data_IF_604185319303
#
_entry.id   IF_604185319303
#
_cell.length_a   1.000
_cell.length_b   1.000
_cell.length_c   1.000
_cell.angle_alpha   90.00
_cell.angle_beta   90.00
_cell.angle_gamma   90.00
#
_symmetry.space_group_name_H-M   'P 1'
#
loop_
_entity.id
_entity.type
_entity.pdbx_description
1 polymer ?
#
# COMPACT_ATOMS: atom_id res chain seq x y z
N UNK A 1 -8.76 26.39 11.55
CA UNK A 1 -8.04 26.35 10.28
C UNK A 1 -7.84 24.93 10.19
N UNK A 2 -8.47 23.88 9.02
CA UNK A 2 -7.80 22.60 9.05
C UNK A 2 -8.97 21.57 7.83
N UNK A 3 -9.46 22.21 6.86
CA UNK A 3 -10.56 21.00 6.86
C UNK A 3 -10.07 21.73 4.86
N UNK A 4 -9.03 21.59 4.72
CA UNK A 4 -8.44 21.72 3.36
C UNK A 4 -7.70 20.33 2.76
N UNK A 5 -7.15 19.66 3.79
CA UNK A 5 -6.07 18.61 3.57
C UNK A 5 -6.80 17.25 3.65
N UNK A 6 -8.04 17.35 3.71
CA UNK A 6 -8.47 15.82 3.71
C UNK A 6 -9.25 15.46 2.61
N UNK A 7 -9.31 16.12 1.48
CA UNK A 7 -9.40 15.32 -0.03
C UNK A 7 -8.50 14.85 -0.83
N UNK A 8 -6.94 14.77 -0.34
CA UNK A 8 -6.05 14.69 -1.00
C UNK A 8 -6.23 13.14 -1.16
N UNK A 9 -6.41 12.37 -0.34
CA UNK A 9 -6.44 10.96 -0.71
C UNK A 9 -8.04 10.74 -0.81
N UNK A 10 -8.99 11.40 -1.21
CA UNK A 10 -10.45 10.90 -1.57
C UNK A 10 -10.49 10.00 -2.81
N UNK A 11 -10.57 8.77 -2.24
CA UNK A 11 -10.88 7.99 -3.55
C UNK A 11 -12.50 7.36 -3.95
N UNK A 12 -12.65 7.60 -5.32
CA UNK A 12 -13.92 6.98 -5.68
C UNK A 12 -14.13 5.59 -5.38
N UNK A 13 -14.99 4.67 -4.82
CA UNK A 13 -15.09 3.50 -4.85
C UNK A 13 -16.56 3.02 -5.09
N UNK A 14 -16.82 1.66 -5.28
CA UNK A 14 -17.86 1.33 -5.71
C UNK A 14 -18.11 -0.25 -5.13
N UNK A 15 -19.28 -0.06 -4.21
CA UNK A 15 -19.91 -0.88 -3.44
C UNK A 15 -20.51 -2.17 -3.86
N UNK A 16 -20.03 -3.59 -3.94
CA UNK A 16 -21.22 -4.44 -4.30
C UNK A 16 -21.57 -5.34 -3.28
N UNK A 17 -22.89 -5.76 -3.59
CA UNK A 17 -23.92 -6.23 -2.52
C UNK A 17 -22.79 -7.47 -2.35
N UNK A 18 -22.89 -7.84 -0.87
CA UNK A 18 -22.76 -9.21 -0.46
C UNK A 18 -20.95 -9.61 -1.16
N UNK A 19 -20.15 -8.51 -1.66
CA UNK A 19 -18.98 -8.73 -2.13
C UNK A 19 -17.79 -8.06 -1.33
N UNK A 20 -18.36 -6.92 -0.71
CA UNK A 20 -17.50 -5.68 0.12
C UNK A 20 -17.31 -4.23 -1.13
N UNK A 21 -16.41 -3.51 -0.41
CA UNK A 21 -16.05 -1.98 -0.70
C UNK A 21 -15.29 -2.38 -2.00
N UNK A 22 -15.26 -1.69 -3.53
CA UNK A 22 -14.01 -1.91 -3.51
C UNK A 22 -13.63 -0.24 -3.74
N UNK A 23 -12.37 -0.30 -3.94
CA UNK A 23 -11.51 1.42 -4.14
C UNK A 23 -11.29 1.18 -5.67
N UNK A 24 -11.02 2.39 -6.24
CA UNK A 24 -10.33 2.63 -7.07
C UNK A 24 -8.94 2.66 -6.83
N UNK A 25 -8.59 1.49 -7.98
CA UNK A 25 -7.02 0.84 -7.91
C UNK A 25 -7.28 -1.16 -7.58
N UNK A 26 -8.71 -1.45 -7.30
CA UNK A 26 -9.03 -2.83 -7.35
C UNK A 26 -8.79 -3.15 -6.01
N UNK A 27 -8.49 -2.51 -5.13
CA UNK A 27 -8.93 -3.18 -3.79
C UNK A 27 -9.91 -3.15 -3.02
N UNK A 28 -10.20 -4.50 -2.77
CA UNK A 28 -11.31 -4.92 -2.21
C UNK A 28 -11.04 -5.21 -0.64
N UNK A 29 -11.87 -4.23 -0.19
CA UNK A 29 -12.08 -4.43 1.13
C UNK A 29 -13.60 -5.61 1.57
N UNK A 30 -13.34 -6.65 2.64
CA UNK A 30 -14.48 -7.51 3.13
C UNK A 30 -15.41 -6.21 3.38
N UNK A 31 -15.67 -5.75 4.24
CA UNK A 31 -17.12 -5.41 4.64
C UNK A 31 -17.79 -4.65 3.65
N UNK A 32 -18.91 -4.73 3.60
CA UNK A 32 -19.55 -3.77 2.73
C UNK A 32 -19.83 -2.51 3.60
N UNK A 33 -20.15 -1.29 2.59
CA UNK A 33 -20.28 -0.04 2.69
C UNK A 33 -21.39 0.41 4.42
N UNK A 34 -22.49 -0.23 4.83
CA UNK A 34 -23.04 -0.20 5.78
C UNK A 34 -22.67 -0.23 7.10
N UNK A 35 -21.69 -1.47 6.80
CA UNK A 35 -20.85 -2.42 8.27
C UNK A 35 -20.07 -1.24 8.48
N UNK A 36 -19.12 -0.50 7.15
CA UNK A 36 -17.76 0.17 7.69
C UNK A 36 -18.16 1.48 8.23
N UNK A 37 -19.22 1.93 7.63
CA UNK A 37 -20.48 3.28 8.35
C UNK A 37 -20.57 3.48 9.77
N UNK A 38 -20.94 1.87 9.78
CA UNK A 38 -21.96 1.54 11.03
C UNK A 38 -20.34 1.72 12.05
N UNK A 39 -19.07 0.73 11.77
CA UNK A 39 -18.40 0.46 12.54
C UNK A 39 -17.22 1.29 12.80
N UNK A 40 -17.11 2.83 11.60
CA UNK A 40 -16.17 3.85 11.94
C UNK A 40 -17.21 4.73 12.39
N UNK A 41 -18.50 5.16 12.38
CA UNK A 41 -19.17 6.18 12.72
C UNK A 41 -18.75 7.08 13.36
N UNK A 42 -18.36 7.21 14.40
CA UNK A 42 -17.53 8.01 15.18
C UNK A 42 -16.43 8.78 14.51
N UNK A 43 -15.75 8.49 13.43
CA UNK A 43 -14.71 9.00 13.09
C UNK A 43 -15.57 9.69 11.53
N UNK A 44 -16.23 8.65 11.42
CA UNK A 44 -16.57 9.29 10.03
C UNK A 44 -17.68 10.68 10.25
N UNK A 45 -17.85 11.23 11.20
CA UNK A 45 -18.37 12.15 11.68
C UNK A 45 -17.65 13.80 11.65
N UNK A 46 -16.31 13.26 11.75
CA UNK A 46 -14.86 13.98 11.03
C UNK A 46 -14.06 13.75 9.93
N UNK A 47 -14.17 12.59 9.55
CA UNK A 47 -13.42 12.29 8.11
C UNK A 47 -14.05 11.62 7.32
N UNK A 48 -14.22 11.54 5.36
CA UNK A 48 -15.21 11.39 4.73
C UNK A 48 -14.44 9.74 4.23
N UNK A 49 -15.41 8.90 4.36
CA UNK A 49 -15.09 7.23 4.17
C UNK A 49 -14.04 7.33 3.05
N UNK A 50 -14.64 8.17 1.99
CA UNK A 50 -13.39 8.03 1.17
C UNK A 50 -11.87 8.58 1.39
N UNK A 51 -11.90 9.23 2.55
CA UNK A 51 -10.47 9.61 2.54
C UNK A 51 -10.19 8.21 3.29
N UNK A 52 -10.31 7.53 4.56
CA UNK A 52 -10.02 6.50 5.05
C UNK A 52 -9.71 5.44 4.16
N UNK A 53 -10.42 5.22 3.19
CA UNK A 53 -10.41 4.27 2.13
C UNK A 53 -9.27 4.55 0.94
N UNK A 54 -8.90 5.22 0.60
CA UNK A 54 -7.56 5.75 0.13
C UNK A 54 -6.55 6.34 0.84
N UNK A 55 -6.72 6.60 1.69
CA UNK A 55 -5.76 6.43 3.07
C UNK A 55 -4.76 4.86 3.07
N UNK A 56 -5.80 4.30 3.21
CA UNK A 56 -5.66 2.27 3.86
C UNK A 56 -4.99 1.88 2.39
N UNK A 57 -5.95 2.26 1.06
CA UNK A 57 -5.42 1.48 0.30
C UNK A 57 -3.84 1.93 -0.68
N UNK A 58 -3.66 3.26 -0.24
CA UNK A 58 -2.08 3.69 -0.49
C UNK A 58 -1.25 3.21 0.25
N UNK A 59 -1.62 3.01 1.43
CA UNK A 59 -0.99 2.30 2.49
C UNK A 59 -0.78 1.10 2.32
N UNK A 60 -1.42 0.29 2.01
CA UNK A 60 -1.57 -1.36 1.38
C UNK A 60 0.18 -1.43 0.12
N UNK A 61 -0.37 -0.46 -0.59
CA UNK A 61 1.05 0.16 -2.06
C UNK A 61 2.04 0.10 -1.52
N UNK A 62 2.28 0.53 0.09
CA UNK A 62 3.66 1.45 0.45
C UNK A 62 5.23 -0.09 0.24
N UNK A 63 4.91 -0.89 0.66
CA UNK A 63 6.26 -2.09 0.22
C UNK A 63 6.06 -2.42 -1.08
N UNK A 64 5.50 -2.36 -2.23
CA UNK A 64 5.60 -2.20 -2.95
C UNK A 64 6.06 -0.79 -3.70
N UNK A 65 6.09 0.20 -3.58
CA UNK A 65 6.46 1.13 -3.84
C UNK A 65 7.91 1.72 -3.44
N UNK A 66 8.27 0.62 -1.99
CA UNK A 66 9.60 0.85 -1.49
C UNK A 66 10.34 0.09 -2.40
N UNK A 67 9.93 -1.05 -2.45
CA UNK A 67 10.80 -2.15 -3.34
C UNK A 67 11.21 -1.23 -4.95
N UNK A 68 10.17 -0.96 -5.20
CA UNK A 68 10.30 0.00 -6.87
C UNK A 68 11.11 0.86 -6.83
N UNK A 69 11.10 1.98 -5.75
CA UNK A 69 12.44 2.49 -5.50
C UNK A 69 13.50 2.35 -5.10
N UNK A 70 13.87 0.94 -4.19
CA UNK A 70 15.09 0.74 -3.94
C UNK A 70 15.74 -0.22 -4.70
N UNK A 71 15.43 -1.10 -5.99
CA UNK A 71 15.80 -1.63 -6.47
C UNK A 71 16.67 -0.78 -7.37
N UNK A 72 16.85 0.07 -8.20
CA UNK A 72 17.36 1.09 -9.05
C UNK A 72 19.00 1.38 -8.27
N UNK A 73 19.04 1.79 -7.04
CA UNK A 73 19.76 1.75 -6.22
C UNK A 73 20.94 0.84 -5.82
N UNK A 74 20.24 -0.46 -5.66
CA UNK A 74 20.53 -1.51 -5.38
C UNK A 74 21.34 -2.58 -6.60
N UNK A 75 20.47 -2.71 -8.16
CA UNK A 75 21.48 -2.73 -9.23
C UNK A 75 22.56 -2.26 -9.25
N UNK A 76 22.41 -0.55 -8.78
CA UNK A 76 23.79 0.23 -8.92
C UNK A 76 24.83 -0.68 -8.41
N UNK A 77 25.09 -0.85 -7.48
CA UNK A 77 25.98 -1.67 -6.23
C UNK A 77 26.00 -2.54 -6.11
N UNK A 78 24.69 -3.68 -6.45
CA UNK A 78 24.93 -4.94 -6.38
C UNK A 78 24.56 -5.98 -7.64
N UNK A 79 25.04 -7.12 -7.74
CA UNK A 79 24.42 -7.79 -9.18
C UNK A 79 23.36 -8.01 -8.99
N UNK A 80 22.46 -8.33 -10.10
CA UNK A 80 20.82 -8.61 -10.47
C UNK A 80 20.38 -9.73 -9.51
N UNK A 81 20.97 -10.39 -8.95
CA UNK A 81 20.62 -11.67 -8.40
C UNK A 81 20.13 -11.34 -6.85
N UNK A 82 21.53 -10.27 -6.53
CA UNK A 82 21.31 -9.85 -5.10
C UNK A 82 20.09 -8.72 -5.07
N UNK A 83 20.12 -7.96 -5.98
CA UNK A 83 19.57 -6.38 -5.83
C UNK A 83 17.87 -7.31 -5.96
N UNK A 84 17.61 -8.38 -6.46
CA UNK A 84 16.22 -9.06 -6.71
C UNK A 84 16.11 -9.44 -5.13
N UNK A 85 16.77 -10.29 -4.42
CA UNK A 85 16.68 -10.70 -3.20
C UNK A 85 16.34 -9.47 -1.86
N UNK A 86 16.72 -8.25 -2.27
CA UNK A 86 17.07 -7.72 -1.31
C UNK A 86 15.64 -6.95 -1.52
N UNK A 87 15.52 -6.64 -2.79
CA UNK A 87 14.40 -5.70 -3.06
C UNK A 87 13.06 -6.62 -2.58
N UNK A 88 13.09 -7.93 -2.76
CA UNK A 88 12.11 -8.49 -2.43
C UNK A 88 11.82 -8.81 -0.80
N UNK A 89 13.46 -8.95 -0.23
CA UNK A 89 13.15 -8.95 1.25
C UNK A 89 12.53 -7.69 2.05
N UNK A 90 13.00 -6.55 1.34
CA UNK A 90 12.53 -5.22 1.57
C UNK A 90 10.90 -5.19 1.71
N UNK A 91 10.14 -5.66 0.36
CA UNK A 91 8.98 -5.28 0.29
C UNK A 91 8.27 -6.56 1.37
N UNK A 92 8.98 -7.53 1.74
CA UNK A 92 8.19 -8.63 2.69
C UNK A 92 8.15 -7.87 4.16
N UNK A 93 9.99 -7.39 4.66
CA UNK A 93 9.37 -7.15 5.58
C UNK A 93 8.86 -5.85 6.17
N UNK A 94 8.68 -5.00 5.00
CA UNK A 94 7.15 -3.71 4.46
C UNK A 94 5.84 -3.99 4.97
N UNK A 95 5.66 -5.48 4.41
CA UNK A 95 4.69 -6.34 4.07
C UNK A 95 3.94 -6.23 6.01
N UNK A 96 5.20 -6.74 6.77
CA UNK A 96 4.71 -6.74 8.40
C UNK A 96 4.87 -5.68 8.36
N UNK A 97 5.44 -4.54 8.33
CA UNK A 97 5.64 -3.39 9.47
C UNK A 97 4.25 -2.69 9.28
N UNK A 98 3.95 -2.14 7.75
CA UNK A 98 2.68 -2.27 7.53
C UNK A 98 1.41 -2.40 8.08
N UNK A 99 1.31 -3.86 8.61
CA UNK A 99 0.47 -4.69 9.61
C UNK A 99 0.43 -3.87 11.16
N UNK A 100 1.43 -3.46 11.46
CA UNK A 100 1.87 -2.98 12.88
C UNK A 100 1.76 -1.17 12.91
N UNK A 101 1.69 -0.78 12.12
CA UNK A 101 1.47 0.72 11.91
C UNK A 101 1.34 1.42 10.65
N UNK A 102 0.42 2.90 11.25
CA UNK A 102 -0.07 3.68 10.21
C UNK A 102 0.78 5.28 10.16
N UNK A 103 1.30 5.42 9.24
CA UNK A 103 2.06 6.81 9.08
C UNK A 103 1.55 7.66 7.80
N UNK A 104 0.50 8.65 8.59
CA UNK A 104 -0.27 9.43 7.57
C UNK A 104 1.13 10.37 6.70
N UNK A 105 2.08 10.77 7.29
CA UNK A 105 3.43 11.34 6.63
C UNK A 105 3.99 10.63 5.45
N UNK A 106 4.68 9.12 5.92
CA UNK A 106 4.68 7.89 5.04
C UNK A 106 3.67 8.20 3.92
N UNK A 107 2.53 7.76 3.93
CA UNK A 107 1.15 7.72 2.90
C UNK A 107 1.68 9.46 1.82
N UNK A 108 2.06 10.41 2.25
CA UNK A 108 1.92 11.34 1.39
C UNK A 108 3.42 10.91 0.38
N UNK A 109 4.35 10.18 1.54
CA UNK A 109 5.45 10.15 0.57
C UNK A 109 5.12 9.44 -0.35
N UNK A 110 4.48 7.92 -0.17
CA UNK A 110 3.81 7.25 -0.98
C UNK A 110 2.92 7.86 -2.35
N UNK A 111 2.40 8.92 -1.89
CA UNK A 111 1.63 9.19 -3.23
C UNK A 111 2.41 9.75 -3.97
N UNK A 112 3.32 10.64 -3.77
CA UNK A 112 4.67 10.97 -4.43
C UNK A 112 5.47 10.20 -5.16
N UNK A 113 5.64 9.06 -4.52
CA UNK A 113 6.37 8.03 -5.14
C UNK A 113 5.61 6.60 -5.79
N UNK A 114 4.10 6.90 -5.69
CA UNK A 114 3.56 6.12 -6.43
C UNK A 114 3.07 6.66 -8.11
N UNK A 115 3.31 7.85 -8.00
CA UNK A 115 3.57 8.21 -9.36
C UNK A 115 4.26 7.49 -10.81
N UNK A 116 3.18 6.95 -11.22
CA UNK A 116 3.86 5.93 -12.64
C UNK A 116 4.93 6.60 -13.36
N UNK A 117 4.34 8.03 -13.80
CA UNK A 117 5.19 8.91 -14.77
C UNK A 117 6.56 9.42 -14.36
N UNK A 118 6.77 9.35 -12.88
CA UNK A 118 8.13 9.60 -11.69
C UNK A 118 8.95 8.13 -11.94
N UNK A 119 8.14 7.15 -12.27
CA UNK A 119 8.58 6.03 -11.90
C UNK A 119 9.71 5.62 -13.00
N UNK A 120 8.65 5.94 -14.30
CA UNK A 120 8.99 5.61 -15.68
C UNK A 120 10.55 6.30 -16.15
N UNK A 121 10.49 7.61 -15.73
CA UNK A 121 11.65 8.82 -16.12
C UNK A 121 12.65 8.25 -15.11
N UNK A 122 12.57 7.83 -13.74
CA UNK A 122 13.58 7.45 -13.10
C UNK A 122 14.18 5.93 -13.35
N UNK A 123 13.38 5.11 -14.10
CA UNK A 123 13.74 3.38 -14.09
C UNK A 123 14.53 3.90 -15.86
N UNK A 124 13.85 4.84 -16.54
CA UNK A 124 14.75 5.10 -18.08
C UNK A 124 16.18 6.09 -17.61
N UNK A 125 16.24 6.89 -16.93
CA UNK A 125 17.29 7.33 -16.79
C UNK A 125 18.72 6.42 -16.30
N UNK A 126 17.73 5.17 -15.15
CA UNK A 126 18.83 4.79 -14.94
C UNK A 126 19.25 3.50 -15.61
N UNK A 127 18.29 3.71 -16.55
CA UNK A 127 18.63 2.38 -17.72
C UNK A 127 19.59 2.83 -18.44
N UNK A 128 19.41 4.05 -18.81
CA UNK A 128 20.29 4.29 -19.92
C UNK A 128 21.59 4.73 -19.66
N UNK A 129 22.31 5.13 -18.25
CA UNK A 129 22.98 5.01 -17.49
C UNK A 129 23.91 3.91 -17.44
N UNK A 130 22.82 2.81 -16.53
CA UNK A 130 23.90 1.61 -16.99
C UNK A 130 24.34 0.92 -18.22
N UNK A 131 23.18 1.25 -19.60
CA UNK A 131 23.90 1.39 -20.97
C UNK A 131 24.88 1.85 -21.30
N UNK A 132 25.11 3.34 -20.32
CA UNK A 132 26.53 4.02 -21.29
C UNK A 132 27.89 3.46 -20.48
N UNK A 133 27.55 2.72 -18.62
CA UNK A 133 28.76 1.96 -18.38
C UNK A 133 29.13 0.81 -19.11
N UNK A 134 28.22 0.09 -20.08
CA UNK A 134 28.59 -0.99 -20.39
C UNK A 134 27.88 -2.16 -19.81
N UNK A 135 26.83 -2.30 -19.19
CA UNK A 135 26.06 -2.74 -18.72
C UNK A 135 24.53 -3.04 -19.03
N UNK A 136 24.55 -3.44 -20.33
CA UNK A 136 22.97 -3.50 -20.77
C UNK A 136 22.38 -4.52 -20.09
N UNK A 137 22.64 -5.71 -19.61
CA UNK A 137 21.78 -6.87 -18.87
C UNK A 137 21.32 -6.32 -17.46
N UNK A 138 21.86 -5.07 -17.50
CA UNK A 138 21.31 -4.49 -16.05
C UNK A 138 20.33 -3.57 -16.39
N UNK A 139 20.29 -2.80 -17.75
CA UNK A 139 19.06 -2.30 -18.15
C UNK A 139 17.89 -2.86 -18.28
N UNK A 140 18.25 -3.99 -19.08
CA UNK A 140 17.02 -5.15 -19.33
C UNK A 140 16.47 -5.46 -17.90
N UNK A 141 17.41 -5.36 -16.58
CA UNK A 141 16.46 -6.25 -15.93
C UNK A 141 15.75 -4.86 -14.91
N UNK A 142 16.12 -3.34 -14.97
CA UNK A 142 15.36 -2.61 -14.90
C UNK A 142 14.03 -2.53 -15.66
N UNK A 143 14.02 -2.69 -16.55
CA UNK A 143 13.00 -2.63 -17.80
C UNK A 143 11.89 -3.95 -17.15
N UNK A 144 12.28 -5.19 -17.25
CA UNK A 144 12.08 -6.05 -16.31
C UNK A 144 11.46 -5.77 -15.13
N UNK A 145 12.20 -5.37 -14.34
CA UNK A 145 11.36 -5.38 -12.58
C UNK A 145 10.49 -4.06 -13.07
N UNK A 146 10.59 -3.05 -13.73
CA UNK A 146 9.65 -2.43 -13.66
C UNK A 146 7.93 -2.47 -14.16
N UNK A 147 7.78 -3.69 -15.56
CA UNK A 147 6.78 -4.61 -15.68
C UNK A 147 6.39 -5.27 -15.22
N UNK A 148 6.84 -6.32 -14.06
CA UNK A 148 6.92 -6.78 -13.33
C UNK A 148 5.74 -6.27 -12.24
N UNK A 149 6.37 -5.09 -11.63
CA UNK A 149 5.73 -4.15 -10.72
C UNK A 149 4.00 -3.38 -11.40
N UNK A 150 4.52 -3.10 -12.86
CA UNK A 150 3.39 -1.99 -13.26
C UNK A 150 2.43 -3.04 -13.19
N UNK A 151 2.62 -4.58 -13.58
CA UNK A 151 1.19 -5.72 -14.13
C UNK A 151 0.85 -6.43 -12.29
N UNK A 152 1.48 -6.23 -11.19
CA UNK A 152 1.31 -6.60 -10.21
C UNK A 152 1.96 -7.91 -9.87
N UNK A 153 2.47 -8.60 -10.82
CA UNK A 153 3.05 -9.91 -11.02
C UNK A 153 3.77 -9.99 -9.32
N UNK A 154 4.93 -8.92 -9.15
CA UNK A 154 5.40 -8.83 -7.99
C UNK A 154 4.93 -9.12 -6.67
N UNK A 155 3.38 -8.54 -6.88
CA UNK A 155 2.56 -8.62 -5.72
C UNK A 155 2.03 -10.26 -5.22
N UNK A 156 1.94 -10.96 -6.54
CA UNK A 156 1.22 -12.14 -6.82
C UNK A 156 2.83 -13.18 -6.14
N UNK A 157 3.98 -13.06 -7.16
CA UNK A 157 4.79 -13.69 -6.38
C UNK A 157 5.19 -13.91 -5.18
N UNK A 158 5.44 -12.56 -4.40
CA UNK A 158 5.86 -12.52 -2.80
C UNK A 158 4.64 -12.61 -2.39
N UNK A 159 3.57 -12.20 -2.10
CA UNK A 159 2.31 -12.40 -1.36
C UNK A 159 2.16 -13.70 -1.53
N UNK A 160 1.59 -14.81 -2.71
CA UNK A 160 1.15 -15.75 -2.47
C UNK A 160 1.53 -16.74 -1.39
N UNK A 161 3.02 -16.88 -1.93
CA UNK A 161 3.69 -18.15 -1.09
C UNK A 161 4.02 -17.65 0.30
N UNK A 162 3.80 -16.60 0.52
CA UNK A 162 3.55 -16.20 2.22
C UNK A 162 2.58 -15.89 2.86
N UNK A 163 1.33 -15.65 1.94
CA UNK A 163 -0.27 -15.79 2.38
C UNK A 163 -0.25 -16.75 3.56
N UNK A 164 0.04 -18.07 3.72
CA UNK A 164 -0.13 -18.86 4.62
C UNK A 164 -0.03 -18.14 6.20
N UNK A 165 1.34 -18.00 5.84
CA UNK A 165 2.57 -17.02 7.37
C UNK A 165 1.59 -16.06 7.27
N UNK A 166 1.28 -15.12 6.43
CA UNK A 166 0.43 -14.09 7.00
C UNK A 166 -0.69 -14.28 7.75
N UNK A 167 -1.43 -14.90 7.24
CA UNK A 167 -2.67 -15.58 7.62
C UNK A 167 -2.50 -16.26 9.11
N UNK A 168 -1.63 -16.83 9.53
CA UNK A 168 -1.41 -17.33 10.90
C UNK A 168 -1.02 -16.00 11.90
N UNK A 169 0.11 -15.11 11.47
CA UNK A 169 0.33 -14.11 12.54
C UNK A 169 -1.25 -12.92 12.55
N UNK A 170 -2.10 -12.67 11.20
CA UNK A 170 -2.49 -11.64 10.91
C UNK A 170 -3.83 -12.43 10.54
N UNK A 171 -5.21 -12.35 11.46
CA UNK A 171 -6.06 -12.61 11.34
C UNK A 171 -7.18 -11.69 10.26
N UNK A 172 -6.81 -10.77 9.90
CA UNK A 172 -7.55 -9.59 8.62
C UNK A 172 -6.38 -9.73 8.03
N UNK A 173 -7.47 -9.77 6.54
CA UNK A 173 -6.46 -9.11 5.32
C UNK A 173 -5.81 -7.81 5.56
N UNK A 174 -4.92 -8.03 5.01
CA UNK A 174 -4.05 -6.72 4.35
C UNK A 174 -4.48 -5.50 4.46
N UNK A 175 -5.34 -5.10 3.28
CA UNK A 175 -6.55 -4.12 3.28
C UNK A 175 -7.20 -4.04 4.54
N UNK A 176 -8.24 -4.84 5.52
CA UNK A 176 -9.03 -4.82 6.80
C UNK A 176 -7.92 -3.71 7.38
N UNK A 177 -6.91 -4.62 8.09
CA UNK A 177 -5.96 -4.56 8.61
C UNK A 177 -5.59 -2.48 8.36
N UNK A 178 -4.64 -2.29 7.44
CA UNK A 178 -4.58 -1.35 6.64
C UNK A 178 -5.60 0.06 7.13
N UNK A 179 -6.95 -0.70 7.11
CA UNK A 179 -8.36 0.55 7.06
C UNK A 179 -7.96 0.79 8.85
N UNK A 180 -8.48 -0.55 9.65
CA UNK A 180 -8.16 -0.73 10.92
C UNK A 180 -7.06 0.15 11.66
N UNK A 181 -6.12 0.28 10.88
CA UNK A 181 -4.74 1.16 11.52
C UNK A 181 -4.87 2.21 11.35
N UNK A 182 -6.05 3.16 10.04
CA UNK A 182 -6.03 4.17 9.59
C UNK A 182 -6.96 4.84 10.78
N UNK A 183 -8.23 4.49 10.86
CA UNK A 183 -9.40 4.43 11.41
C UNK A 183 -8.76 5.08 13.03
N UNK A 184 -8.05 3.61 13.55
CA UNK A 184 -7.52 3.81 15.23
C UNK A 184 -6.29 4.81 14.92
N UNK A 185 -5.47 5.45 14.13
CA UNK A 185 -5.13 6.23 14.20
C UNK A 185 -6.04 8.03 14.40
N UNK A 186 -6.82 7.69 13.18
CA UNK A 186 -8.13 9.37 13.12
C UNK A 186 -8.31 9.39 14.92
N UNK A 187 -9.28 8.30 15.29
CA UNK A 187 -9.39 7.90 16.64
C UNK A 187 -8.84 8.55 17.47
N UNK A 188 -7.62 7.85 17.29
CA UNK A 188 -6.58 8.94 19.09
C UNK A 188 -6.32 10.55 18.39
N UNK A 189 -6.48 10.71 17.44
CA UNK A 189 -5.93 12.10 16.96
C UNK A 189 -7.38 13.10 17.83
N UNK A 190 -8.61 12.57 17.59
CA UNK A 190 -9.92 12.96 17.89
C UNK A 190 -10.09 12.49 19.21
N UNK A 191 -9.46 12.28 20.23
CA UNK A 191 -9.75 12.03 21.51
C UNK A 191 -11.00 11.49 21.56
N UNK A 192 -11.17 9.90 20.76
CA UNK A 192 -12.35 8.96 20.02
C UNK A 192 -11.77 7.92 21.14
N UNK A 193 -12.61 7.01 22.28
CA UNK A 193 -12.30 5.80 22.50
C UNK A 193 -12.10 5.15 21.50
N UNK A 194 -10.90 4.09 21.34
CA UNK A 194 -10.62 2.44 20.57
C UNK A 194 -11.76 1.66 20.82
N UNK A 195 -12.27 1.67 21.64
CA UNK A 195 -13.27 0.66 22.21
C UNK A 195 -14.79 1.13 21.76
N UNK A 196 -14.73 2.04 20.82
CA UNK A 196 -16.11 2.57 20.02
C UNK A 196 -15.70 1.98 18.45
N UNK A 197 -14.27 2.01 17.96
CA UNK A 197 -14.16 1.26 16.51
C UNK A 197 -14.39 -0.52 16.48
N UNK A 198 -14.15 -1.31 18.11
CA UNK A 198 -14.94 -2.72 17.39
C UNK A 198 -16.04 -2.71 17.07
N UNK A 199 -15.67 -4.06 16.23
CA UNK A 199 -16.97 -4.31 15.09
C UNK A 199 -17.68 -4.88 16.39
N UNK A 200 -19.14 -5.05 15.98
CA UNK A 200 -20.33 -6.31 17.05
C UNK A 200 -19.66 -7.47 17.05
N UNK A 201 -19.28 -8.03 18.37
CA UNK A 201 -18.98 -9.25 17.93
C UNK A 201 -20.31 -10.29 17.61
N UNK A 202 -20.44 -10.18 16.60
CA UNK A 202 -21.50 -11.54 15.89
C UNK A 202 -21.68 -12.26 17.19
N UNK A 203 -23.16 -11.88 17.83
CA UNK A 203 -23.79 -13.41 18.51
C UNK A 203 -24.13 -14.08 18.27
#
# INVERSE_FOLDING_TARGET
MGTLNNKVFAVEYRNVPGKGVFARGGLKFRSDEAALRQQYRAVLEKVSLETLLGEAALWVLGPSTAAIWAFPPLLWRLPVDRAVIYSGALFLLLQVAQMLFFSRRLNYVLLVLGNRALQVIVYAASALAEWRMGAPWKAVALAVWLALMATGVVQVLFTVPFTPILKRLFELGPADQALRNVAQRHARRLGIDAALLRAPRES
#
